data_IF_870850446807
#
_entry.id   IF_870850446807
#
_cell.length_a   1.000
_cell.length_b   1.000
_cell.length_c   1.000
_cell.angle_alpha   90.00
_cell.angle_beta   90.00
_cell.angle_gamma   90.00
#
_symmetry.space_group_name_H-M   'P 1'
#
loop_
_entity.id
_entity.type
_entity.pdbx_description
1 polymer ?
#
# COMPACT_ATOMS: atom_id res chain seq x y z
N UNK A 1 -5.94 18.04 -13.92
CA UNK A 1 -4.39 17.92 -12.61
C UNK A 1 -5.18 18.41 -11.43
N UNK A 2 -5.18 17.61 -10.66
CA UNK A 2 -5.39 17.89 -9.24
C UNK A 2 -4.54 18.60 -8.50
N UNK A 3 -2.75 18.33 -9.18
CA UNK A 3 -1.65 18.95 -8.43
C UNK A 3 -1.05 19.73 -9.48
N UNK A 4 -0.16 20.58 -9.06
CA UNK A 4 0.83 21.23 -10.03
C UNK A 4 2.19 21.10 -9.27
N UNK A 5 3.30 21.06 -10.35
CA UNK A 5 4.40 20.98 -10.55
C UNK A 5 5.01 22.34 -11.10
N UNK A 6 5.14 23.24 -10.79
CA UNK A 6 5.86 24.08 -11.09
C UNK A 6 7.39 24.70 -10.30
N UNK A 7 7.65 25.01 -10.94
CA UNK A 7 9.74 25.87 -10.39
C UNK A 7 9.98 24.63 -9.38
N UNK A 8 9.77 23.09 -9.38
CA UNK A 8 10.22 22.61 -7.99
C UNK A 8 9.19 22.58 -7.47
N UNK A 9 8.29 23.57 -6.90
CA UNK A 9 7.31 23.79 -6.13
C UNK A 9 5.75 22.54 -6.29
N UNK A 10 5.26 21.68 -5.17
CA UNK A 10 4.64 20.91 -5.38
C UNK A 10 3.13 21.58 -4.81
N UNK A 11 1.76 21.34 -5.26
CA UNK A 11 0.90 22.11 -4.56
C UNK A 11 -0.42 21.39 -5.32
N UNK A 12 -1.55 21.66 -4.76
CA UNK A 12 -2.70 21.06 -5.20
C UNK A 12 -3.34 21.97 -5.98
N UNK A 13 -3.92 21.72 -7.22
CA UNK A 13 -4.33 22.43 -8.40
C UNK A 13 -5.49 23.62 -7.83
N UNK A 14 -5.10 24.75 -7.77
CA UNK A 14 -6.14 25.68 -6.61
C UNK A 14 -5.69 25.95 -5.31
N UNK A 15 -4.98 25.33 -4.65
CA UNK A 15 -4.09 25.75 -3.57
C UNK A 15 -3.26 26.59 -3.32
N UNK A 16 -3.56 27.67 -2.21
CA UNK A 16 -2.96 29.29 -1.84
C UNK A 16 -1.68 28.67 -1.70
N UNK A 17 -0.99 27.65 -1.08
CA UNK A 17 0.11 27.14 -0.57
C UNK A 17 1.00 26.26 -1.29
N UNK A 18 2.07 26.08 -1.56
CA UNK A 18 2.63 24.63 -2.05
C UNK A 18 3.00 23.76 -0.60
N UNK A 19 2.66 22.60 -0.87
CA UNK A 19 3.24 21.87 -0.02
C UNK A 19 4.14 21.13 0.22
N UNK A 20 5.53 21.39 -0.82
CA UNK A 20 6.25 21.54 -0.31
C UNK A 20 7.56 21.90 -2.09
N UNK A 21 8.59 21.76 -1.78
CA UNK A 21 9.86 21.81 -2.68
C UNK A 21 10.74 20.70 -3.19
N UNK A 22 10.37 19.73 -4.40
CA UNK A 22 11.09 18.82 -5.02
C UNK A 22 12.25 19.43 -5.65
N UNK A 23 13.95 18.75 -4.63
CA UNK A 23 15.00 18.80 -5.20
C UNK A 23 15.38 17.31 -6.38
N UNK A 24 16.71 17.58 -6.85
CA UNK A 24 16.97 16.08 -7.83
C UNK A 24 16.87 14.87 -6.67
N UNK A 25 17.00 14.62 -5.63
CA UNK A 25 16.95 13.69 -4.42
C UNK A 25 15.44 13.14 -4.85
N UNK A 26 14.47 13.65 -5.19
CA UNK A 26 13.08 13.35 -4.84
C UNK A 26 12.39 12.80 -6.28
N UNK A 27 12.91 11.59 -6.65
CA UNK A 27 13.30 10.36 -7.29
C UNK A 27 12.12 9.49 -7.51
N UNK A 28 12.40 8.98 -6.29
CA UNK A 28 11.11 8.38 -5.03
C UNK A 28 9.87 9.13 -5.14
N UNK A 29 10.14 9.66 -4.41
CA UNK A 29 8.68 10.92 -4.61
C UNK A 29 7.75 10.44 -5.75
N UNK A 30 8.37 11.31 -6.93
CA UNK A 30 7.96 11.60 -7.99
C UNK A 30 7.43 10.31 -8.53
N UNK A 31 8.55 8.88 -8.23
CA UNK A 31 7.90 7.33 -8.67
C UNK A 31 6.26 7.09 -8.00
N UNK A 32 5.84 7.95 -6.70
CA UNK A 32 5.14 7.21 -6.25
C UNK A 32 3.80 8.32 -6.50
N UNK A 33 3.92 9.59 -6.57
CA UNK A 33 2.83 10.19 -7.20
C UNK A 33 2.58 9.56 -8.56
N UNK A 34 3.50 9.50 -9.35
CA UNK A 34 3.42 9.12 -10.67
C UNK A 34 2.08 7.77 -10.75
N UNK A 35 2.34 6.67 -9.71
CA UNK A 35 1.92 5.17 -8.93
C UNK A 35 0.67 5.53 -8.96
N UNK A 36 0.79 6.61 -7.86
CA UNK A 36 -0.91 7.20 -7.25
C UNK A 36 -1.68 7.55 -8.34
N UNK A 37 -1.06 8.24 -9.08
CA UNK A 37 -2.12 9.01 -10.23
C UNK A 37 -2.62 7.92 -11.38
N UNK A 38 -1.72 6.48 -11.45
CA UNK A 38 -2.31 6.01 -12.28
C UNK A 38 -1.77 3.96 -12.59
N UNK A 39 -1.13 4.20 -11.50
CA UNK A 39 -0.98 2.38 -11.12
C UNK A 39 -1.86 1.84 -10.83
N UNK A 40 -1.18 0.37 -11.14
CA UNK A 40 -2.46 -0.83 -10.16
C UNK A 40 -2.19 -0.95 -8.94
N UNK A 41 -1.15 -0.82 -8.31
CA UNK A 41 -0.31 -0.39 -7.17
C UNK A 41 -1.15 0.34 -6.06
N UNK A 42 -1.64 -0.35 -4.86
CA UNK A 42 -2.30 0.01 -3.30
C UNK A 42 -2.65 1.35 -3.59
N UNK A 43 -1.37 2.86 -3.77
CA UNK A 43 -1.70 3.83 -3.77
C UNK A 43 -2.78 4.32 -4.88
N UNK A 44 -2.74 3.40 -5.97
CA UNK A 44 -3.84 3.89 -6.74
C UNK A 44 -5.02 3.77 -6.63
N UNK A 45 -5.46 2.61 -5.97
CA UNK A 45 -6.77 2.00 -5.44
C UNK A 45 -6.96 3.18 -4.39
N UNK A 46 -6.43 3.86 -3.76
CA UNK A 46 -6.86 4.91 -2.65
C UNK A 46 -6.61 6.14 -3.25
N UNK A 47 -6.07 6.21 -4.59
CA UNK A 47 -6.66 7.70 -5.42
C UNK A 47 -7.50 7.45 -5.68
N UNK A 48 -8.42 6.68 -6.08
CA UNK A 48 -9.67 6.08 -6.81
C UNK A 48 -11.02 6.24 -6.09
N UNK A 49 -10.25 6.48 -4.30
CA UNK A 49 -11.29 6.87 -3.63
C UNK A 49 -11.16 8.02 -3.25
N UNK A 50 -10.15 9.02 -4.06
CA UNK A 50 -9.89 10.30 -3.51
C UNK A 50 -9.59 10.66 -2.15
N UNK A 51 -8.52 9.49 -1.78
CA UNK A 51 -7.34 9.74 -0.70
C UNK A 51 -6.17 10.18 -1.28
N UNK A 52 -6.10 11.37 -0.77
CA UNK A 52 -4.86 12.42 -1.26
C UNK A 52 -3.54 11.73 -0.15
N UNK A 53 -2.25 11.94 -0.66
CA UNK A 53 -1.29 11.58 0.33
C UNK A 53 -1.18 11.67 1.80
N UNK A 54 -1.69 12.82 2.24
CA UNK A 54 -1.92 13.26 3.54
C UNK A 54 -2.97 12.38 4.22
N UNK A 55 -3.56 11.62 3.34
CA UNK A 55 -4.25 11.02 4.33
C UNK A 55 -3.71 9.17 4.69
N UNK A 56 -2.43 9.21 4.26
CA UNK A 56 -1.77 8.42 4.98
C UNK A 56 -0.50 9.13 5.48
N UNK A 57 0.20 10.10 5.26
CA UNK A 57 1.44 10.89 5.70
C UNK A 57 1.20 12.02 6.25
N UNK A 58 0.54 11.94 7.47
CA UNK A 58 0.34 12.75 8.53
C UNK A 58 1.06 14.61 7.84
N UNK A 59 0.36 15.00 6.79
CA UNK A 59 0.35 16.26 6.37
C UNK A 59 1.42 17.11 5.90
N UNK A 60 2.98 16.37 6.25
CA UNK A 60 3.83 16.55 5.12
C UNK A 60 3.86 15.90 3.69
N UNK A 61 5.52 16.41 2.89
CA UNK A 61 5.60 16.06 1.74
C UNK A 61 6.43 14.73 2.53
N UNK A 62 6.02 13.50 2.61
CA UNK A 62 6.65 12.59 3.04
C UNK A 62 8.55 12.31 2.35
N UNK A 63 9.01 11.84 3.20
CA UNK A 63 10.68 11.54 3.43
C UNK A 63 10.95 10.22 2.39
N UNK A 64 11.97 10.16 1.90
CA UNK A 64 12.37 8.21 1.75
C UNK A 64 12.20 8.20 2.66
N UNK A 65 11.60 6.68 2.49
CA UNK A 65 11.26 5.55 3.83
C UNK A 65 10.80 6.36 5.38
N UNK A 66 9.78 7.24 5.08
CA UNK A 66 8.48 7.80 5.71
C UNK A 66 7.56 6.46 6.27
N UNK A 67 7.94 6.32 7.20
CA UNK A 67 7.09 5.18 7.85
C UNK A 67 5.42 5.15 7.65
N UNK A 68 4.44 4.45 7.59
CA UNK A 68 2.75 4.84 7.86
C UNK A 68 2.51 3.87 9.14
N UNK A 69 2.26 4.08 10.47
CA UNK A 69 1.68 3.74 11.45
C UNK A 69 0.14 2.78 11.27
N UNK A 70 -0.20 1.73 11.97
CA UNK A 70 -1.53 1.39 11.60
C UNK A 70 -2.53 1.71 11.58
N UNK A 71 -2.19 2.97 12.78
CA UNK A 71 -3.88 3.82 13.11
C UNK A 71 -4.23 4.66 12.06
N UNK A 72 -3.44 5.00 10.93
CA UNK A 72 -3.78 5.51 9.78
C UNK A 72 -5.09 4.65 8.59
N UNK A 73 -4.29 3.27 8.90
CA UNK A 73 -5.03 2.41 8.39
C UNK A 73 -6.51 2.23 8.92
N UNK A 74 -6.31 1.77 10.77
CA UNK A 74 -7.26 2.08 10.81
C UNK A 74 -8.75 3.18 11.24
N UNK A 75 -8.04 4.16 11.03
CA UNK A 75 -9.05 5.18 11.05
C UNK A 75 -9.86 5.69 10.08
N UNK A 76 -9.69 4.55 8.77
CA UNK A 76 -11.03 4.46 7.95
C UNK A 76 -11.27 3.02 7.51
N UNK A 77 -10.63 1.78 7.61
CA UNK A 77 -10.56 0.70 7.86
C UNK A 77 -11.12 -0.02 9.09
N UNK A 78 -12.08 1.05 9.98
CA UNK A 78 -12.27 0.04 11.77
C UNK A 78 -11.18 -0.52 12.48
N UNK A 79 -11.27 -0.74 13.63
CA UNK A 79 -10.24 -1.22 14.52
C UNK A 79 -10.21 -2.82 14.25
N UNK A 80 -9.01 -3.23 14.69
CA UNK A 80 -8.77 -4.71 14.35
C UNK A 80 -9.41 -5.90 14.21
N UNK A 81 -9.72 -5.76 15.39
CA UNK A 81 -11.31 -6.72 15.63
C UNK A 81 -12.77 -6.86 14.71
N UNK A 82 -12.41 -5.75 13.73
CA UNK A 82 -13.77 -5.66 12.61
C UNK A 82 -13.16 -6.13 11.66
N UNK A 83 -11.72 -5.92 11.16
CA UNK A 83 -11.15 -6.55 10.10
C UNK A 83 -11.49 -8.12 10.16
N UNK A 84 -10.43 -8.39 11.32
CA UNK A 84 -10.50 -10.02 11.72
C UNK A 84 -11.95 -11.03 11.36
N UNK A 85 -12.75 -9.96 12.09
CA UNK A 85 -14.01 -10.57 11.41
C UNK A 85 -14.56 -10.39 10.06
N UNK A 86 -14.15 -9.72 9.27
CA UNK A 86 -14.65 -8.88 8.39
C UNK A 86 -13.84 -10.04 6.79
N UNK A 87 -12.79 -10.78 7.58
CA UNK A 87 -11.90 -10.96 7.19
C UNK A 87 -11.75 -12.98 7.28
N UNK A 88 -12.71 -13.32 8.12
CA UNK A 88 -12.59 -14.67 8.25
C UNK A 88 -13.12 -15.17 7.21
N UNK A 89 -12.06 -16.52 6.72
CA UNK A 89 -12.02 -17.37 5.67
C UNK A 89 -13.23 -18.73 6.11
N UNK A 90 -14.18 -18.63 4.88
CA UNK A 90 -15.08 -20.15 5.38
C UNK A 90 -14.62 -21.15 5.55
N UNK A 91 -13.57 -21.49 4.74
CA UNK A 91 -12.92 -23.11 4.75
C UNK A 91 -12.21 -23.36 5.67
N UNK A 92 -11.33 -22.15 5.91
CA UNK A 92 -10.17 -22.38 7.26
C UNK A 92 -9.83 -21.43 8.11
N UNK A 93 -10.48 -20.78 8.88
CA UNK A 93 -10.86 -20.06 10.13
C UNK A 93 -9.75 -19.94 10.89
N UNK A 94 -8.69 -20.79 10.77
CA UNK A 94 -7.38 -20.34 11.38
C UNK A 94 -6.19 -19.68 10.19
N UNK A 95 -6.69 -19.41 9.27
CA UNK A 95 -5.73 -18.81 8.31
C UNK A 95 -6.37 -17.12 8.01
N UNK A 96 -6.84 -16.89 8.67
CA UNK A 96 -7.29 -15.15 8.91
C UNK A 96 -5.75 -14.15 8.68
N UNK A 97 -5.51 -14.00 7.39
CA UNK A 97 -4.55 -12.84 7.32
C UNK A 97 -4.33 -11.44 9.02
N UNK A 98 -5.55 -11.19 8.77
CA UNK A 98 -5.25 -10.18 10.37
C UNK A 98 -5.24 -10.77 11.70
N UNK A 99 -5.48 -12.33 11.75
CA UNK A 99 -5.28 -13.00 13.43
C UNK A 99 -4.58 -14.02 12.91
N UNK A 100 -3.06 -13.67 12.92
CA UNK A 100 -2.14 -14.67 13.03
C UNK A 100 -0.89 -15.27 14.36
N UNK A 101 -0.22 -15.92 14.11
CA UNK A 101 0.59 -16.72 15.11
C UNK A 101 1.74 -15.35 15.53
N UNK A 102 1.94 -14.58 14.47
CA UNK A 102 2.61 -13.35 14.59
C UNK A 102 2.14 -11.98 15.65
N UNK A 103 0.92 -12.15 15.87
CA UNK A 103 0.39 -11.29 16.78
C UNK A 103 -0.02 -10.04 15.75
N UNK A 104 0.38 -8.39 16.27
CA UNK A 104 -0.29 -7.25 15.93
C UNK A 104 0.88 -7.34 14.96
N UNK A 105 1.01 -6.62 13.88
CA UNK A 105 1.87 -6.49 12.67
C UNK A 105 1.93 -5.06 12.21
N UNK A 106 2.90 -4.51 11.66
CA UNK A 106 2.04 -3.46 10.56
C UNK A 106 1.02 -4.12 9.29
N UNK A 107 0.03 -3.32 9.58
CA UNK A 107 -0.46 -2.92 7.26
C UNK A 107 0.56 -3.28 6.48
N UNK A 108 1.33 -2.61 6.69
CA UNK A 108 2.36 -2.22 6.05
C UNK A 108 3.57 -3.28 5.53
N UNK A 109 3.40 -4.26 6.39
CA UNK A 109 4.26 -5.71 5.79
C UNK A 109 3.54 -6.44 5.01
N UNK A 110 2.43 -6.16 4.80
CA UNK A 110 1.74 -6.72 3.32
C UNK A 110 1.09 -5.88 2.52
N UNK A 111 0.67 -5.10 2.86
CA UNK A 111 -0.13 -3.85 2.13
C UNK A 111 0.89 -2.89 1.55
N UNK A 112 1.24 -2.72 0.70
CA UNK A 112 2.64 -1.94 0.16
C UNK A 112 2.08 -0.93 -0.36
N UNK A 113 1.46 0.38 -0.55
CA UNK A 113 1.41 1.17 -1.47
C UNK A 113 1.83 1.73 -2.69
N UNK A 114 3.39 1.78 -2.43
CA UNK A 114 4.08 2.59 -3.55
C UNK A 114 4.45 1.08 -4.20
N UNK A 115 4.38 -0.16 -3.95
CA UNK A 115 4.84 -1.34 -4.35
C UNK A 115 4.24 -2.64 -4.54
N UNK A 116 3.82 -3.54 -5.06
CA UNK A 116 3.50 -4.66 -5.16
C UNK A 116 3.04 -5.05 -4.14
N UNK A 117 1.57 -5.04 -3.68
CA UNK A 117 1.54 -5.80 -2.00
C UNK A 117 1.91 -7.54 -2.04
N UNK A 118 2.46 -7.80 -1.17
CA UNK A 118 2.45 -9.23 -1.03
C UNK A 118 1.95 -9.74 0.12
N UNK A 119 1.61 -11.48 -0.27
CA UNK A 119 1.18 -12.03 1.42
C UNK A 119 2.12 -12.80 2.20
N UNK A 120 2.59 -11.89 3.00
CA UNK A 120 3.55 -12.43 3.94
C UNK A 120 3.90 -13.66 4.51
N UNK A 121 2.55 -13.82 4.49
CA UNK A 121 2.38 -15.91 4.91
C UNK A 121 3.12 -16.99 4.53
N UNK A 122 2.97 -16.50 3.08
CA UNK A 122 3.38 -16.92 1.90
C UNK A 122 4.46 -17.74 1.77
N UNK A 123 5.32 -17.08 2.14
CA UNK A 123 6.85 -17.03 2.80
C UNK A 123 7.21 -18.31 3.54
N UNK A 124 5.89 -18.72 4.48
CA UNK A 124 6.75 -19.81 5.22
C UNK A 124 5.38 -20.76 4.94
N UNK A 125 3.91 -20.34 4.56
CA UNK A 125 2.93 -21.26 4.49
C UNK A 125 2.68 -21.27 2.93
N UNK A 126 3.76 -21.39 1.55
CA UNK A 126 3.32 -21.56 0.62
C UNK A 126 2.48 -22.24 -0.22
N UNK A 127 1.70 -23.21 0.57
CA UNK A 127 0.74 -24.22 -0.25
C UNK A 127 -0.61 -23.90 0.44
N UNK A 128 -0.35 -22.45 0.90
CA UNK A 128 -1.98 -21.62 0.99
C UNK A 128 -2.41 -21.01 0.85
N UNK A 129 -3.76 -21.09 0.04
CA UNK A 129 -4.64 -20.32 -0.92
C UNK A 129 -5.07 -19.27 -0.37
N UNK A 130 -4.14 -18.28 -0.76
CA UNK A 130 -4.88 -17.02 0.06
C UNK A 130 -5.38 -15.92 -1.14
N UNK A 131 -6.29 -14.82 -1.18
CA UNK A 131 -6.96 -14.04 -2.08
C UNK A 131 -5.50 -12.98 -2.45
N UNK A 132 -5.95 -12.49 -3.47
CA UNK A 132 -4.79 -11.69 -4.07
C UNK A 132 -4.82 -10.63 -3.22
N UNK A 133 -4.03 -9.67 -2.99
CA UNK A 133 -4.40 -8.53 -2.44
C UNK A 133 -4.45 -7.67 -3.52
N UNK A 134 -5.21 -6.15 -2.85
CA UNK A 134 -5.81 -5.24 -3.76
C UNK A 134 -4.02 -4.50 -3.77
N UNK A 135 -3.76 -4.34 -5.48
CA UNK A 135 -2.27 -3.82 -5.41
C UNK A 135 -0.97 -4.79 -5.55
N UNK A 136 -1.39 -6.42 -5.55
CA UNK A 136 -0.61 -7.26 -5.47
C UNK A 136 -0.07 -6.96 -7.10
N UNK A 137 1.35 -7.63 -7.73
CA UNK A 137 1.65 -7.93 -8.80
C UNK A 137 0.38 -9.49 -9.16
N UNK A 138 0.13 -9.46 -10.12
CA UNK A 138 -0.61 -10.86 -10.44
C UNK A 138 -0.04 -12.11 -10.00
N UNK A 139 -0.48 -12.89 -8.65
CA UNK A 139 -0.31 -14.15 -8.52
C UNK A 139 0.89 -15.10 -9.33
N UNK A 140 2.17 -15.13 -9.19
CA UNK A 140 3.02 -16.20 -9.96
C UNK A 140 2.14 -17.21 -9.61
N UNK A 141 1.34 -18.31 -10.76
CA UNK A 141 1.42 -19.38 -10.11
C UNK A 141 2.25 -20.02 -9.06
N UNK A 142 1.65 -20.80 -7.91
CA UNK A 142 2.59 -21.38 -6.74
C UNK A 142 2.55 -22.65 -7.07
N UNK A 143 2.42 -23.40 -8.68
CA UNK A 143 2.65 -24.56 -9.23
C UNK A 143 3.51 -23.78 -10.39
N UNK A 144 3.84 -23.02 -10.69
CA UNK A 144 5.00 -22.47 -11.84
C UNK A 144 6.17 -23.33 -11.59
N UNK A 145 6.49 -24.61 -12.11
CA UNK A 145 8.02 -24.77 -11.68
C UNK A 145 8.87 -23.89 -11.80
N UNK A 146 10.23 -23.93 -11.13
CA UNK A 146 11.18 -23.01 -11.30
C UNK A 146 11.55 -22.50 -12.87
N UNK A 147 11.36 -22.21 -13.72
CA UNK A 147 12.10 -21.85 -14.92
C UNK A 147 13.44 -22.01 -14.00
N UNK A 148 14.26 -22.98 -14.75
CA UNK A 148 15.43 -22.96 -15.41
C UNK A 148 16.01 -22.27 -16.60
N UNK A 149 16.45 -21.29 -15.47
CA UNK A 149 17.34 -19.52 -16.71
C UNK A 149 18.34 -20.71 -17.13
N UNK A 150 19.04 -20.85 -18.72
CA UNK A 150 20.28 -22.10 -19.41
C UNK A 150 21.30 -21.30 -18.98
#
# INVERSE_FOLDING_TARGET
MCHTLARGRFGLAGGKKPLGTLAEGDAPLRRAAASWAGSTLLDAAHAKADVACAGCHAGALPETGAFVENDRCLACHGPADALVKATEPAVHPDRNPHRSHLGEIDCTVCHHAHAASENYCLNCHPKFEMKPLPGAAPLRPVHAAPEETP
#
